data_IF_693282806972
#
_entry.id   IF_693282806972
#
_cell.length_a   1.000
_cell.length_b   1.000
_cell.length_c   1.000
_cell.angle_alpha   90.00
_cell.angle_beta   90.00
_cell.angle_gamma   90.00
#
_symmetry.space_group_name_H-M   'P 1'
#
loop_
_entity.id
_entity.type
_entity.pdbx_description
1 polymer ?
#
# COMPACT_ATOMS: atom_id res chain seq x y z
N UNK A 1 0.60 47.92 -29.35
CA UNK A 1 1.40 47.29 -28.55
C UNK A 1 1.84 45.59 -28.83
N UNK A 2 0.80 44.77 -28.86
CA UNK A 2 0.13 43.61 -28.63
C UNK A 2 1.14 42.71 -29.83
N UNK A 3 1.31 43.60 -31.10
CA UNK A 3 1.73 42.51 -32.56
C UNK A 3 3.52 42.73 -31.85
N UNK A 4 3.84 43.69 -32.10
CA UNK A 4 5.10 44.11 -31.68
C UNK A 4 5.57 42.86 -30.70
N UNK A 5 5.13 42.90 -29.43
CA UNK A 5 5.44 41.91 -28.19
C UNK A 5 5.56 40.57 -28.83
N UNK A 6 4.60 39.80 -29.81
CA UNK A 6 4.18 38.98 -30.73
C UNK A 6 5.50 38.74 -31.68
N UNK A 7 6.08 39.85 -32.59
CA UNK A 7 7.04 39.12 -33.18
C UNK A 7 8.53 39.18 -32.41
N UNK A 8 8.61 40.02 -31.23
CA UNK A 8 9.92 39.66 -30.08
C UNK A 8 9.80 38.13 -30.30
N UNK A 9 8.43 37.75 -29.01
CA UNK A 9 8.42 36.60 -28.55
C UNK A 9 8.62 35.38 -29.72
N UNK A 10 8.68 35.77 -30.72
CA UNK A 10 9.15 34.66 -31.62
C UNK A 10 10.18 35.02 -32.16
N UNK A 11 10.70 36.38 -32.43
CA UNK A 11 12.36 36.23 -32.48
C UNK A 11 12.94 35.81 -31.36
N UNK A 12 12.62 35.59 -30.46
CA UNK A 12 13.29 34.89 -28.85
C UNK A 12 13.20 33.31 -28.96
N UNK A 13 12.01 32.89 -29.88
CA UNK A 13 11.82 31.58 -29.94
C UNK A 13 12.09 31.41 -30.69
N UNK A 14 12.88 31.38 -32.57
CA UNK A 14 13.02 31.00 -33.21
C UNK A 14 14.74 31.29 -33.31
N UNK A 15 15.57 32.20 -31.95
CA UNK A 15 16.57 31.94 -31.84
C UNK A 15 17.25 30.98 -31.09
N UNK A 16 17.82 29.92 -32.44
CA UNK A 16 18.58 28.73 -31.50
C UNK A 16 18.95 28.77 -30.65
N UNK A 17 18.85 28.12 -29.00
CA UNK A 17 19.97 28.14 -28.19
C UNK A 17 20.92 28.00 -28.86
N UNK A 18 22.23 28.40 -28.07
CA UNK A 18 23.69 28.88 -28.31
C UNK A 18 23.97 27.26 -28.27
N UNK A 19 24.42 25.96 -29.37
CA UNK A 19 25.00 25.20 -29.51
C UNK A 19 25.82 24.93 -27.77
N UNK A 20 25.80 23.78 -27.26
CA UNK A 20 26.07 23.61 -25.89
C UNK A 20 27.40 23.47 -26.24
N UNK A 21 28.44 24.42 -25.67
CA UNK A 21 30.24 24.00 -25.89
C UNK A 21 30.47 22.68 -25.54
N UNK A 22 30.46 21.57 -26.32
CA UNK A 22 30.74 20.67 -26.36
C UNK A 22 31.96 20.20 -24.59
N UNK A 23 32.85 21.13 -24.12
CA UNK A 23 33.69 20.97 -23.27
C UNK A 23 33.12 21.40 -21.98
N UNK A 24 32.08 22.48 -22.09
CA UNK A 24 31.49 23.09 -20.94
C UNK A 24 30.56 21.66 -20.23
N UNK A 25 29.96 20.86 -21.60
CA UNK A 25 28.98 19.87 -21.21
C UNK A 25 29.77 18.66 -20.53
N UNK A 26 30.88 18.40 -21.22
CA UNK A 26 31.82 17.55 -20.62
C UNK A 26 32.12 17.68 -19.13
N UNK A 27 32.89 18.89 -18.73
CA UNK A 27 33.11 19.02 -17.29
C UNK A 27 31.32 19.54 -16.41
N UNK A 28 30.30 19.51 -17.05
CA UNK A 28 29.37 19.63 -16.39
C UNK A 28 29.24 18.22 -15.88
N UNK A 29 29.55 16.91 -16.70
CA UNK A 29 28.78 15.92 -16.78
C UNK A 29 29.85 15.17 -15.57
N UNK A 30 31.16 15.54 -15.66
CA UNK A 30 32.03 14.71 -15.16
C UNK A 30 32.27 15.34 -13.85
N UNK A 31 31.89 16.86 -13.44
CA UNK A 31 31.19 16.93 -12.14
C UNK A 31 30.06 16.84 -11.59
N UNK A 32 28.71 16.28 -12.03
CA UNK A 32 27.83 15.36 -11.66
C UNK A 32 28.18 14.07 -11.64
N UNK A 33 29.10 13.46 -12.31
CA UNK A 33 29.69 12.06 -11.71
C UNK A 33 30.64 12.09 -10.65
N UNK A 34 31.04 12.74 -10.20
CA UNK A 34 32.33 13.28 -8.84
C UNK A 34 31.19 13.46 -7.72
N UNK A 35 29.83 14.57 -7.74
CA UNK A 35 29.23 14.92 -7.23
C UNK A 35 28.30 13.70 -6.73
N UNK A 36 28.19 12.70 -7.92
CA UNK A 36 27.40 11.45 -8.02
C UNK A 36 28.08 10.28 -6.81
N UNK A 37 29.01 10.05 -6.86
CA UNK A 37 30.30 9.19 -6.80
C UNK A 37 30.64 9.54 -5.00
N UNK A 38 30.72 11.14 -4.53
CA UNK A 38 30.87 11.70 -3.19
C UNK A 38 29.57 11.47 -2.58
N UNK A 39 28.13 11.21 -3.48
CA UNK A 39 27.01 11.81 -2.35
C UNK A 39 26.49 9.78 -2.64
N UNK A 40 27.42 9.15 -2.67
CA UNK A 40 27.09 7.15 -2.46
C UNK A 40 27.75 7.06 -1.16
N UNK A 41 27.15 8.20 -0.30
CA UNK A 41 26.83 7.34 1.04
C UNK A 41 25.68 6.33 1.22
N UNK A 42 26.04 4.89 1.43
CA UNK A 42 25.20 3.74 1.02
C UNK A 42 23.97 4.22 2.35
N UNK A 43 23.19 4.95 1.88
CA UNK A 43 21.85 5.05 2.55
C UNK A 43 21.20 3.56 3.39
N UNK A 44 21.08 3.55 4.17
CA UNK A 44 20.72 2.15 5.03
C UNK A 44 19.47 2.02 5.01
N UNK A 45 19.05 0.85 3.99
CA UNK A 45 17.40 0.63 3.68
C UNK A 45 16.48 0.99 4.71
N UNK A 46 16.89 1.17 6.01
CA UNK A 46 16.19 1.79 7.54
C UNK A 46 16.22 2.76 6.96
N UNK A 47 17.01 3.95 7.20
CA UNK A 47 17.28 5.33 6.56
C UNK A 47 16.51 5.78 5.77
N UNK A 48 16.07 4.85 4.94
CA UNK A 48 15.34 5.32 3.75
C UNK A 48 13.90 5.41 3.78
N UNK A 49 13.88 4.25 4.51
CA UNK A 49 12.06 3.73 4.88
C UNK A 49 11.93 5.01 6.16
N UNK A 50 12.75 4.99 7.07
CA UNK A 50 11.95 6.11 7.83
C UNK A 50 12.15 7.63 7.42
N UNK A 51 12.93 8.07 6.32
CA UNK A 51 12.51 9.13 5.80
C UNK A 51 11.29 9.00 4.71
N UNK A 52 10.78 7.81 4.24
CA UNK A 52 9.80 7.96 3.62
C UNK A 52 8.17 7.84 4.80
N UNK A 53 8.36 7.59 5.75
CA UNK A 53 7.01 7.61 7.05
C UNK A 53 6.57 9.27 6.54
N UNK A 54 7.64 10.05 6.70
CA UNK A 54 7.58 11.50 6.54
C UNK A 54 6.31 11.97 4.95
N UNK A 55 6.38 10.78 4.13
CA UNK A 55 5.92 11.22 2.61
C UNK A 55 4.86 10.48 3.01
N UNK A 56 4.48 9.89 3.65
CA UNK A 56 3.52 8.96 3.87
C UNK A 56 2.36 9.92 4.39
N UNK A 57 1.03 10.00 3.94
CA UNK A 57 -0.06 10.76 4.29
C UNK A 57 -0.94 10.25 5.90
N UNK A 58 -0.58 11.51 6.70
CA UNK A 58 -0.98 11.56 8.22
C UNK A 58 -2.31 11.15 7.97
N UNK A 59 -3.22 11.32 7.02
CA UNK A 59 -5.04 10.84 7.07
C UNK A 59 -4.52 9.00 7.22
N UNK A 60 -3.68 8.35 6.74
CA UNK A 60 -3.63 7.09 6.63
C UNK A 60 -3.74 6.60 7.88
N UNK A 61 -2.75 7.31 9.48
CA UNK A 61 -2.73 7.17 11.14
C UNK A 61 -3.97 7.81 11.36
N UNK A 62 -4.33 8.53 10.97
CA UNK A 62 -5.69 9.15 11.36
C UNK A 62 -6.79 8.10 11.54
N UNK A 63 -7.19 7.74 9.78
CA UNK A 63 -8.40 6.59 9.47
C UNK A 63 -8.21 5.34 10.72
N UNK A 64 -6.93 4.85 10.88
CA UNK A 64 -6.72 3.88 11.36
C UNK A 64 -6.59 3.65 12.43
N UNK A 65 -6.45 4.97 13.47
CA UNK A 65 -6.90 5.44 14.74
C UNK A 65 -8.09 5.23 14.59
N UNK A 66 -8.99 6.22 14.40
CA UNK A 66 -10.58 6.06 14.06
C UNK A 66 -10.98 4.94 14.39
N UNK A 67 -10.49 3.97 13.02
CA UNK A 67 -10.78 2.78 13.17
C UNK A 67 -10.78 1.62 14.63
N UNK A 68 -9.52 2.02 15.26
CA UNK A 68 -9.44 1.07 16.39
C UNK A 68 -10.27 1.76 17.54
N UNK A 69 -10.29 3.30 17.33
CA UNK A 69 -11.19 3.83 18.62
C UNK A 69 -12.58 3.49 18.50
N UNK A 70 -13.21 3.28 17.35
CA UNK A 70 -14.56 2.70 16.85
C UNK A 70 -15.01 1.46 17.38
N UNK A 71 -13.90 0.41 17.18
CA UNK A 71 -13.63 -0.99 17.35
C UNK A 71 -13.46 -1.09 18.86
N UNK A 72 -12.98 -0.10 19.54
CA UNK A 72 -12.72 -0.39 21.05
C UNK A 72 -13.81 -0.05 21.51
N UNK A 73 -14.78 1.41 20.72
CA UNK A 73 -16.49 1.35 21.93
C UNK A 73 -17.15 0.43 21.86
N UNK A 74 -17.21 0.19 19.99
CA UNK A 74 -17.82 -1.11 19.93
C UNK A 74 -18.02 -2.31 20.66
N UNK A 75 -16.61 -2.46 20.79
CA UNK A 75 -16.37 -3.98 21.72
C UNK A 75 -16.34 -3.65 23.39
N UNK A 76 -16.65 -2.91 23.71
CA UNK A 76 -16.74 -2.60 25.35
C UNK A 76 -17.94 -1.97 26.20
N UNK A 77 -18.56 -0.97 24.92
CA UNK A 77 -20.09 -0.36 24.86
C UNK A 77 -21.49 -0.95 24.57
N UNK A 78 -21.15 -1.96 23.49
CA UNK A 78 -22.24 -2.31 22.94
C UNK A 78 -21.98 -4.27 22.94
N UNK A 79 -21.70 -4.54 22.48
CA UNK A 79 -21.51 -6.03 21.92
C UNK A 79 -21.68 -6.52 23.56
N UNK A 80 -22.19 -8.04 23.54
CA UNK A 80 -22.19 -8.40 24.59
C UNK A 80 -20.84 -9.60 24.21
N UNK A 81 -20.38 -10.57 25.52
CA UNK A 81 -19.21 -11.10 25.51
C UNK A 81 -18.41 -12.04 24.34
N UNK A 82 -19.78 -12.70 23.53
CA UNK A 82 -19.93 -13.14 22.76
C UNK A 82 -19.78 -12.61 21.15
N UNK A 83 -20.13 -11.25 20.96
CA UNK A 83 -19.67 -10.61 20.02
C UNK A 83 -18.88 -10.02 19.03
N UNK A 84 -17.76 -10.12 19.85
CA UNK A 84 -16.57 -9.31 19.55
C UNK A 84 -15.74 -10.20 18.61
N UNK A 85 -16.32 -11.62 18.52
CA UNK A 85 -15.27 -12.09 17.20
C UNK A 85 -15.78 -11.89 15.93
N UNK A 86 -17.45 -11.66 15.86
CA UNK A 86 -17.85 -11.00 14.82
C UNK A 86 -17.24 -9.77 14.27
N UNK A 87 -17.01 -9.00 15.45
CA UNK A 87 -16.85 -7.86 15.03
C UNK A 87 -15.29 -7.53 14.36
N UNK A 88 -14.41 -8.61 14.77
CA UNK A 88 -12.99 -8.66 14.55
C UNK A 88 -13.20 -9.32 13.02
N UNK A 89 -14.12 -10.34 12.63
CA UNK A 89 -13.69 -10.98 11.51
C UNK A 89 -14.86 -9.69 9.98
N UNK A 90 -15.38 -8.98 10.60
CA UNK A 90 -15.71 -7.83 10.02
C UNK A 90 -14.55 -6.65 9.53
N UNK A 91 -13.96 -6.18 10.81
CA UNK A 91 -13.39 -4.91 11.09
C UNK A 91 -11.56 -5.67 10.18
N UNK A 92 -11.25 -6.34 10.20
CA UNK A 92 -9.99 -6.96 9.28
C UNK A 92 -9.69 -6.59 7.88
N UNK A 93 -10.75 -7.03 6.97
CA UNK A 93 -10.81 -6.61 6.20
C UNK A 93 -10.75 -5.26 5.32
N UNK A 94 -11.17 -3.84 6.47
CA UNK A 94 -11.28 -2.26 6.48
C UNK A 94 -10.33 -2.36 6.86
N UNK A 95 -9.67 -3.00 7.86
CA UNK A 95 -7.85 -2.28 8.31
C UNK A 95 -7.06 -2.48 6.85
N UNK A 96 -7.06 -3.55 6.12
CA UNK A 96 -6.09 -3.47 5.12
C UNK A 96 -6.52 -2.90 3.95
N UNK A 97 -8.27 -2.31 3.70
CA UNK A 97 -8.40 -1.44 2.67
C UNK A 97 -8.13 0.12 3.13
N UNK A 98 -7.85 0.33 4.46
CA UNK A 98 -7.29 1.88 4.63
C UNK A 98 -5.59 1.65 4.61
N UNK A 99 -4.71 0.71 4.33
CA UNK A 99 -3.72 0.46 3.93
C UNK A 99 -3.19 0.69 2.35
N UNK A 100 -3.95 -0.02 1.56
CA UNK A 100 -4.36 -0.01 0.36
C UNK A 100 -5.07 1.13 -0.02
N UNK A 101 -5.43 1.95 -0.08
CA UNK A 101 -5.39 3.04 -0.15
C UNK A 101 -4.66 4.08 -0.54
N UNK A 102 -3.31 4.36 0.47
CA UNK A 102 -2.27 5.34 -0.03
C UNK A 102 -1.59 4.12 -1.03
N UNK A 103 -1.37 2.75 -1.15
CA UNK A 103 -0.87 1.82 -2.18
C UNK A 103 -1.48 2.85 -3.49
N UNK A 104 -2.77 2.84 -3.77
CA UNK A 104 -3.77 2.95 -5.05
C UNK A 104 -3.18 4.44 -5.39
N UNK A 105 -2.79 5.56 -4.18
CA UNK A 105 -3.25 7.02 -4.43
C UNK A 105 -2.12 6.70 -5.54
N UNK A 106 -0.64 6.73 -5.10
CA UNK A 106 0.45 6.46 -6.02
C UNK A 106 0.33 6.49 -7.56
N UNK A 107 -0.50 5.23 -7.83
CA UNK A 107 -0.83 4.61 -9.23
C UNK A 107 -2.20 6.04 -9.50
N UNK A 108 -2.71 6.63 -9.09
CA UNK A 108 -3.60 7.09 -9.40
C UNK A 108 -3.26 8.38 -9.85
N UNK A 109 -2.16 9.43 -9.13
CA UNK A 109 -1.86 10.77 -9.33
C UNK A 109 -1.04 10.48 -10.61
N UNK A 110 -0.11 9.49 -11.36
CA UNK A 110 1.01 9.72 -12.03
C UNK A 110 2.11 10.18 -11.55
N UNK A 111 2.63 9.72 -9.74
CA UNK A 111 3.47 10.74 -9.31
C UNK A 111 5.00 9.93 -10.31
N UNK A 112 4.56 8.48 -11.09
CA UNK A 112 5.52 7.80 -11.26
C UNK A 112 6.43 8.61 -12.21
N UNK A 113 6.06 9.78 -12.94
CA UNK A 113 6.88 10.88 -13.90
C UNK A 113 7.45 11.89 -13.02
N UNK A 114 7.13 12.52 -11.86
CA UNK A 114 7.61 12.91 -11.29
C UNK A 114 8.65 12.14 -9.85
N UNK A 115 9.08 11.00 -9.81
CA UNK A 115 9.63 10.11 -8.75
C UNK A 115 10.45 9.65 -10.16
N UNK A 116 10.65 9.85 -10.99
CA UNK A 116 11.94 9.09 -12.44
C UNK A 116 13.24 9.97 -12.31
N UNK A 117 13.18 11.54 -11.70
CA UNK A 117 14.12 11.86 -11.39
C UNK A 117 14.67 11.68 -9.98
N UNK A 118 13.91 10.99 -8.71
CA UNK A 118 14.68 10.55 -7.82
C UNK A 118 16.19 9.88 -7.90
N UNK A 119 16.54 9.36 -6.57
CA UNK A 119 17.84 8.84 -6.75
C UNK A 119 17.76 7.13 -6.29
N UNK A 120 16.44 7.10 -6.17
CA UNK A 120 15.92 6.12 -5.40
C UNK A 120 15.09 5.34 -6.74
N UNK A 121 15.15 3.66 -7.13
CA UNK A 121 13.84 3.40 -8.22
C UNK A 121 12.68 3.37 -7.85
N UNK A 122 11.73 3.65 -9.04
CA UNK A 122 10.24 3.35 -8.06
C UNK A 122 10.03 1.84 -7.72
N UNK A 123 10.13 0.92 -7.84
CA UNK A 123 9.69 -0.47 -6.81
C UNK A 123 10.60 0.20 -5.69
N UNK A 124 11.96 0.83 -5.39
CA UNK A 124 12.31 0.83 -3.58
C UNK A 124 10.81 1.83 -2.85
N UNK A 125 10.62 2.93 -3.80
CA UNK A 125 9.91 4.00 -3.08
C UNK A 125 8.55 3.25 -3.28
N UNK A 126 7.77 2.31 -3.64
CA UNK A 126 6.72 1.43 -3.31
C UNK A 126 6.85 0.47 -2.42
N UNK A 127 7.95 -0.33 -2.31
CA UNK A 127 8.31 -1.01 -1.27
C UNK A 127 7.95 -0.25 0.38
N UNK A 128 8.82 0.80 0.22
CA UNK A 128 9.13 1.40 1.35
C UNK A 128 7.52 1.46 2.05
N UNK A 129 6.54 2.16 1.25
CA UNK A 129 5.05 2.48 1.36
C UNK A 129 4.60 1.53 1.68
N UNK A 130 5.15 0.27 1.22
CA UNK A 130 3.90 -1.21 0.89
C UNK A 130 4.41 -1.46 2.52
N UNK A 131 5.84 -1.79 3.00
CA UNK A 131 6.04 -2.51 4.20
C UNK A 131 5.52 -1.39 5.72
N UNK A 132 5.57 0.46 5.15
CA UNK A 132 5.12 0.94 6.11
C UNK A 132 3.02 0.51 6.38
N UNK A 133 2.86 0.73 5.31
CA UNK A 133 1.26 0.15 5.41
C UNK A 133 1.02 -0.85 6.11
N UNK A 134 1.71 -2.02 5.90
CA UNK A 134 1.82 -3.42 6.11
C UNK A 134 2.02 -3.82 7.91
N UNK A 135 3.23 -2.75 8.30
CA UNK A 135 3.46 -2.67 9.70
C UNK A 135 2.17 -1.92 10.70
N UNK A 136 1.99 -0.73 9.75
CA UNK A 136 0.74 0.06 10.70
C UNK A 136 -0.60 -1.12 10.77
N UNK A 137 -1.25 -2.06 9.49
CA UNK A 137 -2.08 -2.85 9.43
C UNK A 137 -1.76 -3.91 10.42
N UNK A 138 -0.52 -4.19 10.47
CA UNK A 138 -0.51 -5.48 11.67
C UNK A 138 -0.65 -5.46 12.98
N UNK A 139 0.13 -4.03 13.48
CA UNK A 139 0.21 -3.13 14.37
C UNK A 139 -1.67 -3.28 14.77
N UNK A 140 -2.47 -2.40 13.90
CA UNK A 140 -4.04 -2.62 14.22
C UNK A 140 -4.65 -3.77 14.96
N UNK A 141 -4.41 -4.95 14.07
CA UNK A 141 -5.08 -5.78 13.97
C UNK A 141 -4.81 -6.64 14.62
N UNK A 142 -3.16 -6.62 15.90
CA UNK A 142 -2.88 -6.58 16.73
C UNK A 142 -3.72 -6.18 17.98
N UNK A 143 -3.89 -4.87 17.92
CA UNK A 143 -4.40 -4.25 18.90
C UNK A 143 -5.76 -4.56 18.93
N UNK A 144 -6.78 -4.84 18.30
CA UNK A 144 -8.17 -5.02 17.50
C UNK A 144 -7.98 -7.14 18.24
N UNK A 145 -7.24 -8.06 18.18
CA UNK A 145 -7.03 -8.95 18.25
C UNK A 145 -6.81 -9.37 19.98
N UNK A 146 -5.91 -8.18 20.21
CA UNK A 146 -5.87 -8.04 22.10
C UNK A 146 -7.02 -7.88 22.46
N UNK A 147 -7.68 -6.67 22.06
CA UNK A 147 -9.10 -6.31 22.76
C UNK A 147 -10.36 -6.92 22.78
N UNK A 148 -10.37 -7.83 21.33
CA UNK A 148 -11.44 -8.95 21.61
C UNK A 148 -10.95 -10.37 22.41
N UNK A 149 -9.67 -11.05 22.42
CA UNK A 149 -9.09 -12.03 22.96
C UNK A 149 -9.80 -11.66 24.89
N UNK A 150 -9.55 -10.54 25.13
CA UNK A 150 -9.92 -9.98 26.43
C UNK A 150 -11.30 -10.91 26.97
N UNK A 151 -12.56 -10.37 25.67
CA UNK A 151 -14.08 -10.25 25.99
C UNK A 151 -14.41 -11.80 26.02
N UNK A 152 -13.23 -12.42 24.85
CA UNK A 152 -14.50 -13.87 24.09
C UNK A 152 -12.96 -15.32 24.64
N UNK A 153 -14.22 -16.28 24.75
CA UNK A 153 -13.97 -17.58 25.19
C UNK A 153 -13.10 -18.66 24.18
N UNK A 154 -12.82 -17.89 22.93
CA UNK A 154 -12.22 -18.43 22.12
C UNK A 154 -10.99 -18.60 22.12
N UNK A 155 -9.99 -20.13 22.19
CA UNK A 155 -8.58 -20.12 22.19
C UNK A 155 -7.74 -18.87 20.97
N UNK A 156 -6.83 -18.59 21.87
CA UNK A 156 -6.06 -17.17 21.19
C UNK A 156 -5.82 -17.62 19.59
N UNK A 157 -5.21 -18.62 19.66
CA UNK A 157 -4.85 -19.42 18.53
C UNK A 157 -5.68 -19.16 17.56
N UNK A 158 -6.96 -19.65 17.80
CA UNK A 158 -8.04 -19.88 16.52
C UNK A 158 -8.81 -18.26 15.72
N UNK A 159 -8.27 -17.47 17.19
CA UNK A 159 -8.66 -15.76 17.14
C UNK A 159 -8.01 -15.24 16.23
N UNK A 160 -6.45 -15.54 16.69
CA UNK A 160 -5.56 -15.25 15.12
C UNK A 160 -6.13 -15.82 13.75
N UNK A 161 -5.90 -16.64 13.93
CA UNK A 161 -6.69 -17.54 12.46
C UNK A 161 -7.76 -16.61 12.05
N UNK A 162 -8.68 -16.57 12.30
CA UNK A 162 -10.11 -16.10 12.38
C UNK A 162 -9.75 -14.39 11.67
N UNK A 163 -8.92 -13.72 12.25
CA UNK A 163 -8.44 -12.10 12.37
C UNK A 163 -8.08 -12.28 10.95
N UNK A 164 -6.09 -12.97 11.21
CA UNK A 164 -5.47 -13.33 9.76
C UNK A 164 -6.23 -13.68 8.23
N UNK A 165 -7.35 -14.43 8.09
CA UNK A 165 -7.49 -15.23 7.47
C UNK A 165 -8.38 -14.31 6.40
N UNK A 166 -9.16 -13.36 6.82
CA UNK A 166 -9.84 -12.18 6.06
C UNK A 166 -8.65 -11.23 5.59
N UNK A 167 -8.02 -10.86 6.41
CA UNK A 167 -6.86 -9.84 6.12
C UNK A 167 -6.42 -10.20 5.01
N UNK A 168 -5.75 -11.52 5.08
CA UNK A 168 -4.68 -11.85 4.02
C UNK A 168 -5.88 -12.16 2.45
N UNK A 169 -6.70 -12.59 2.65
CA UNK A 169 -7.65 -12.18 1.55
C UNK A 169 -7.89 -10.91 1.00
N UNK A 170 -8.22 -10.23 2.07
CA UNK A 170 -7.99 -8.62 1.00
C UNK A 170 -7.06 -8.41 0.78
N UNK A 171 -5.61 -8.52 1.28
CA UNK A 171 -4.36 -7.34 0.81
C UNK A 171 -4.46 -8.87 -0.22
N UNK A 172 -4.39 -10.18 -0.63
CA UNK A 172 -4.21 -10.56 -1.99
C UNK A 172 -5.38 -10.02 -2.79
N UNK A 173 -6.37 -9.99 -2.76
CA UNK A 173 -7.31 -9.35 -3.54
C UNK A 173 -7.15 -8.18 -3.57
N UNK A 174 -7.00 -7.42 -2.96
CA UNK A 174 -6.21 -5.69 -3.50
C UNK A 174 -5.36 -5.54 -4.14
N UNK A 175 -4.41 -6.67 -3.87
CA UNK A 175 -2.82 -6.43 -4.89
C UNK A 175 -3.13 -7.01 -6.20
N UNK A 176 -4.66 -7.98 -6.11
CA UNK A 176 -4.70 -8.59 -7.49
C UNK A 176 -5.41 -7.19 -8.57
N UNK A 177 -6.08 -6.84 -7.94
CA UNK A 177 -6.66 -5.96 -8.60
C UNK A 177 -6.08 -4.41 -9.11
N UNK A 178 -5.12 -4.04 -7.92
CA UNK A 178 -4.09 -3.56 -8.49
C UNK A 178 -3.38 -3.46 -9.47
N UNK A 179 -2.66 -4.72 -9.36
CA UNK A 179 -1.99 -5.32 -10.77
C UNK A 179 -3.22 -5.26 -12.31
N UNK A 180 -4.15 -5.93 -12.49
CA UNK A 180 -4.89 -6.08 -13.23
C UNK A 180 -5.37 -4.51 -13.77
N UNK A 181 -5.85 -3.82 -12.61
CA UNK A 181 -6.83 -2.30 -12.77
C UNK A 181 -5.91 -1.34 -12.92
N UNK A 182 -5.17 -0.73 -14.03
CA UNK A 182 -4.50 0.60 -13.83
C UNK A 182 -4.92 1.94 -13.81
N UNK A 183 -6.64 1.91 -14.00
CA UNK A 183 -7.15 2.79 -14.05
C UNK A 183 -7.52 3.98 -12.64
N UNK A 184 -7.95 5.36 -13.07
CA UNK A 184 -8.46 5.97 -11.85
C UNK A 184 -9.33 5.21 -10.99
N UNK A 185 -10.21 4.52 -11.45
CA UNK A 185 -11.37 3.70 -10.83
C UNK A 185 -10.86 2.64 -10.25
N UNK A 186 -9.71 2.34 -9.82
CA UNK A 186 -9.12 0.73 -8.77
C UNK A 186 -8.91 1.04 -7.40
N UNK A 187 -9.28 1.90 -7.24
CA UNK A 187 -9.72 2.08 -5.74
C UNK A 187 -11.43 2.10 -5.37
N UNK A 188 -12.37 2.26 -6.43
CA UNK A 188 -13.16 1.93 -6.03
C UNK A 188 -13.49 0.53 -5.83
N UNK A 189 -13.01 -0.36 -6.67
CA UNK A 189 -13.04 -1.33 -7.10
C UNK A 189 -12.32 -2.54 -6.09
N UNK A 190 -11.33 -2.22 -5.58
CA UNK A 190 -10.18 -2.14 -4.20
C UNK A 190 -11.60 -2.12 -2.77
N UNK A 191 -12.40 -1.21 -2.63
CA UNK A 191 -12.96 -0.43 -1.70
C UNK A 191 -14.61 -1.28 -1.67
N UNK A 192 -14.93 -1.57 -3.26
CA UNK A 192 -16.37 -2.78 -3.73
C UNK A 192 -15.76 -3.93 -2.42
N UNK A 193 -14.59 -4.50 -3.12
CA UNK A 193 -13.87 -5.85 -2.61
C UNK A 193 -13.67 -6.36 -1.36
N UNK A 194 -13.10 -5.38 -0.28
CA UNK A 194 -12.84 -5.33 0.62
C UNK A 194 -14.26 -4.68 1.58
N UNK A 195 -15.22 -4.16 1.52
CA UNK A 195 -16.28 -4.21 1.98
C UNK A 195 -17.54 -5.00 1.75
N UNK A 196 -17.12 -5.88 0.95
CA UNK A 196 -18.00 -7.51 -0.01
C UNK A 196 -17.57 -8.28 0.83
N UNK A 197 -16.25 -7.94 1.31
CA UNK A 197 -15.34 -9.33 2.37
C UNK A 197 -15.70 -9.13 3.64
N UNK A 198 -16.24 -7.41 4.14
CA UNK A 198 -16.46 -7.38 5.65
C UNK A 198 -17.98 -7.90 5.86
N UNK A 199 -19.22 -7.49 4.94
CA UNK A 199 -20.00 -8.11 4.71
C UNK A 199 -20.05 -9.60 4.71
N UNK A 200 -19.36 -10.24 3.76
CA UNK A 200 -19.73 -11.69 3.81
C UNK A 200 -19.40 -12.40 5.10
N UNK A 201 -18.02 -11.60 5.71
CA UNK A 201 -17.41 -12.22 6.91
C UNK A 201 -18.81 -11.84 8.22
N UNK A 202 -19.59 -10.72 8.18
CA UNK A 202 -20.55 -10.36 8.88
C UNK A 202 -21.49 -11.58 8.89
N UNK A 203 -22.01 -12.02 7.92
CA UNK A 203 -23.34 -13.02 7.47
C UNK A 203 -22.43 -14.49 7.67
N UNK A 204 -21.35 -14.80 7.37
CA UNK A 204 -20.55 -16.20 7.87
C UNK A 204 -20.73 -16.17 9.05
N UNK A 205 -20.70 -15.43 10.17
CA UNK A 205 -20.55 -16.10 11.20
C UNK A 205 -22.05 -15.38 11.46
N UNK A 206 -22.85 -14.89 11.41
CA UNK A 206 -24.04 -15.54 11.73
C UNK A 206 -25.02 -16.55 10.85
N UNK A 207 -25.00 -16.33 9.83
CA UNK A 207 -25.68 -17.86 9.12
C UNK A 207 -24.88 -19.34 9.51
N UNK A 208 -23.32 -18.91 9.85
CA UNK A 208 -22.92 -20.58 9.83
C UNK A 208 -21.98 -20.38 10.82
N UNK A 209 -22.72 -20.43 12.13
CA UNK A 209 -21.80 -20.50 13.45
C UNK A 209 -20.91 -22.32 13.41
N UNK A 210 -20.82 -23.20 12.84
CA UNK A 210 -20.58 -24.33 12.53
C UNK A 210 -19.39 -23.88 11.94
N UNK A 211 -19.17 -23.30 11.09
CA UNK A 211 -17.59 -22.42 10.38
C UNK A 211 -16.55 -22.06 11.11
N UNK A 212 -16.93 -21.92 12.52
CA UNK A 212 -15.85 -20.86 13.29
C UNK A 212 -15.89 -21.81 14.27
N UNK A 213 -16.14 -23.50 14.35
CA UNK A 213 -15.71 -24.74 15.24
C UNK A 213 -14.47 -24.66 14.90
N UNK A 214 -13.79 -25.39 16.43
CA UNK A 214 -13.36 -26.69 16.51
C UNK A 214 -12.27 -27.38 15.58
N UNK A 215 -13.69 -28.41 14.69
CA UNK A 215 -13.60 -28.99 13.79
C UNK A 215 -12.86 -28.25 12.32
N UNK A 216 -13.40 -26.65 12.38
CA UNK A 216 -13.20 -26.15 11.03
C UNK A 216 -11.71 -25.54 10.91
N UNK A 217 -11.01 -25.35 11.97
CA UNK A 217 -9.61 -24.75 12.02
C UNK A 217 -8.54 -25.23 11.14
N UNK A 218 -8.98 -26.86 10.72
CA UNK A 218 -8.12 -27.24 9.53
C UNK A 218 -8.28 -26.77 8.09
N UNK A 219 -9.47 -26.59 7.88
CA UNK A 219 -10.00 -26.01 6.80
C UNK A 219 -9.37 -24.15 6.62
N UNK A 220 -9.88 -23.54 7.61
CA UNK A 220 -9.13 -21.96 7.91
C UNK A 220 -7.45 -22.01 7.66
N UNK A 221 -7.05 -22.80 8.13
CA UNK A 221 -5.39 -23.15 8.08
C UNK A 221 -5.08 -23.50 6.44
N UNK A 222 -5.52 -24.06 6.00
CA UNK A 222 -5.75 -24.58 4.25
C UNK A 222 -5.82 -23.07 3.94
N UNK A 223 -7.35 -22.28 4.44
CA UNK A 223 -7.89 -21.07 3.27
C UNK A 223 -6.01 -20.34 3.46
N UNK A 224 -5.77 -19.88 4.85
CA UNK A 224 -4.35 -19.15 5.34
C UNK A 224 -3.28 -18.81 4.32
N UNK A 225 -3.25 -20.68 4.41
CA UNK A 225 -2.22 -21.03 3.19
C UNK A 225 -1.56 -21.10 2.08
N UNK A 226 -3.09 -20.69 1.24
CA UNK A 226 -3.69 -20.58 -0.16
C UNK A 226 -3.57 -18.60 -0.37
N UNK A 227 -4.00 -18.35 0.70
CA UNK A 227 -4.06 -17.09 0.67
C UNK A 227 -2.85 -16.30 0.15
N UNK A 228 -2.33 -16.79 1.54
CA UNK A 228 -0.16 -16.06 1.66
C UNK A 228 0.15 -16.95 0.32
N UNK A 229 0.12 -17.65 -0.44
CA UNK A 229 0.88 -18.29 -1.45
C UNK A 229 -0.28 -16.90 -2.72
N UNK A 230 -1.17 -16.83 -2.68
CA UNK A 230 -1.63 -16.05 -3.95
C UNK A 230 -1.13 -14.12 -3.67
N UNK A 231 -1.28 -13.82 -2.12
CA UNK A 231 -0.56 -13.10 -1.94
C UNK A 231 1.40 -12.41 -2.24
N UNK A 232 1.83 -13.65 -2.07
CA UNK A 232 3.23 -14.01 -2.46
C UNK A 232 3.20 -13.82 -3.80
N UNK A 233 2.64 -14.17 -4.93
CA UNK A 233 2.86 -14.62 -6.14
C UNK A 233 2.46 -13.43 -7.02
N UNK A 234 1.40 -12.43 -6.26
CA UNK A 234 0.90 -11.12 -6.43
C UNK A 234 2.13 -10.09 -6.27
N UNK A 235 2.60 -10.25 -5.08
CA UNK A 235 3.84 -9.01 -4.67
C UNK A 235 4.66 -9.51 -5.51
N UNK A 236 5.41 -10.54 -6.32
CA UNK A 236 6.17 -11.29 -7.02
C UNK A 236 5.86 -10.11 -8.49
N UNK A 237 4.59 -10.86 -9.02
CA UNK A 237 4.38 -9.93 -10.30
C UNK A 237 4.52 -8.46 -10.12
N UNK A 238 4.31 -7.90 -9.52
CA UNK A 238 4.05 -6.19 -9.24
C UNK A 238 5.82 -6.04 -8.94
N UNK A 239 6.63 -6.80 -8.69
CA UNK A 239 8.36 -6.82 -8.56
C UNK A 239 8.49 -6.62 -9.97
N UNK A 240 8.36 -7.82 -10.43
CA UNK A 240 8.87 -8.02 -12.11
C UNK A 240 8.34 -7.08 -12.76
N UNK A 241 7.09 -6.90 -12.76
CA UNK A 241 6.37 -5.91 -13.85
C UNK A 241 7.24 -4.47 -13.50
N UNK A 242 7.51 -4.08 -12.45
CA UNK A 242 8.50 -2.69 -11.89
C UNK A 242 9.97 -2.60 -12.35
N UNK A 243 10.31 -3.90 -12.62
CA UNK A 243 11.49 -4.12 -12.95
C UNK A 243 12.10 -4.11 -14.64
N UNK A 244 11.31 -4.61 -14.97
CA UNK A 244 11.23 -4.56 -16.77
C UNK A 244 10.75 -3.02 -16.69
N UNK A 245 9.73 -2.20 -16.32
CA UNK A 245 10.04 -1.00 -16.65
C UNK A 245 11.21 -0.08 -16.97
N UNK A 246 12.03 -0.09 -16.00
CA UNK A 246 13.26 0.64 -16.16
C UNK A 246 14.04 0.16 -16.66
N UNK A 247 14.24 -1.19 -17.00
CA UNK A 247 15.09 -1.54 -18.58
C UNK A 247 14.61 -0.81 -19.95
N UNK A 248 13.20 -0.95 -19.96
CA UNK A 248 12.47 -0.11 -20.46
C UNK A 248 13.09 1.72 -21.33
N UNK A 249 13.33 1.74 -20.01
CA UNK A 249 13.37 3.23 -20.13
C UNK A 249 14.92 3.64 -19.88
N UNK A 250 15.58 2.73 -19.90
CA UNK A 250 17.11 2.85 -20.03
C UNK A 250 17.55 3.02 -21.21
N UNK A 251 16.83 1.99 -22.37
CA UNK A 251 17.17 1.55 -23.40
C UNK A 251 16.82 2.77 -24.49
N UNK A 252 16.22 4.06 -24.29
CA UNK A 252 15.52 4.66 -24.55
C UNK A 252 16.22 6.18 -24.38
#
# INVERSE_FOLDING_TARGET
>A
MKRVLKNELRQLMQAAPPLPDAAKKAQLIEQARSKRLSLSTETSMLQFIKGQIRFVNKSLFACQLLLLCLYGLFTTMILKDSDGFLLLVAAAPLVVLLGSGELSRSFRYHMTELELPSRFSLPQIFMARFVIAAVVDTLSLTCMLIMTARKTYFTFGALILYGLVPSFLAASGSLFLLNRSRNANTHYYVTAYCVGLSTFGLVSVSAFPGWYDSAAITVWMLILAISIGVFALELWKLFKDSAKRLECVSLK
#
